data_IF_312649255243
#
_entry.id   IF_312649255243
#
_cell.length_a   1.000
_cell.length_b   1.000
_cell.length_c   1.000
_cell.angle_alpha   90.00
_cell.angle_beta   90.00
_cell.angle_gamma   90.00
#
_symmetry.space_group_name_H-M   'P 1'
#
loop_
_entity.id
_entity.type
_entity.pdbx_description
1 polymer ?
#
# COMPACT_ATOMS: atom_id res chain seq x y z
N UNK A 1 4.68 4.33 7.84
CA UNK A 1 5.20 3.81 6.19
C UNK A 1 6.51 4.59 6.02
N UNK A 2 7.30 5.71 6.51
CA UNK A 2 8.27 5.90 5.67
C UNK A 2 9.52 5.16 6.83
N UNK A 3 9.16 4.70 7.79
CA UNK A 3 10.43 3.68 8.80
C UNK A 3 10.60 2.48 8.19
N UNK A 4 9.80 1.77 6.87
CA UNK A 4 9.61 0.80 6.42
C UNK A 4 10.52 0.97 4.95
N UNK A 5 10.60 1.94 4.04
CA UNK A 5 11.00 2.24 2.74
C UNK A 5 12.69 2.01 2.97
N UNK A 6 13.03 1.80 1.88
CA UNK A 6 14.53 1.97 1.41
C UNK A 6 15.32 3.27 1.52
N UNK A 7 15.44 3.92 2.34
CA UNK A 7 16.10 5.41 2.50
C UNK A 7 17.05 5.13 2.52
N UNK A 8 17.54 4.11 3.16
CA UNK A 8 19.35 4.32 3.68
C UNK A 8 20.09 2.77 3.04
N UNK A 9 21.24 3.00 3.41
CA UNK A 9 21.38 1.87 2.64
C UNK A 9 21.64 0.04 3.33
N UNK A 10 21.33 -0.25 4.58
CA UNK A 10 20.84 -0.91 4.76
C UNK A 10 19.58 -1.22 4.51
N UNK A 11 18.32 -0.56 4.57
CA UNK A 11 17.07 -0.74 3.88
C UNK A 11 17.20 -1.04 2.64
N UNK A 12 17.32 -0.27 1.80
CA UNK A 12 18.16 -0.68 0.44
C UNK A 12 18.68 -2.11 0.06
N UNK A 13 19.90 -2.32 0.69
CA UNK A 13 20.22 -4.11 0.30
C UNK A 13 19.17 -4.84 0.91
N UNK A 14 18.46 -4.69 2.31
CA UNK A 14 17.24 -5.64 2.76
C UNK A 14 16.24 -5.91 1.51
N UNK A 15 15.50 -4.19 0.75
CA UNK A 15 15.02 -4.52 -0.37
C UNK A 15 15.07 -5.19 -1.60
N UNK A 16 16.61 -5.19 -2.19
CA UNK A 16 17.04 -5.52 -3.19
C UNK A 16 17.30 -6.84 -3.17
N UNK A 17 17.33 -7.70 -1.60
CA UNK A 17 17.76 -9.08 -1.09
C UNK A 17 15.57 -9.60 -1.56
N UNK A 18 14.67 -8.83 -1.36
CA UNK A 18 13.51 -9.50 -0.95
C UNK A 18 13.02 -9.08 -2.48
N UNK A 19 13.17 -7.94 -3.67
CA UNK A 19 13.08 -8.19 -4.67
C UNK A 19 13.54 -9.21 -5.60
N UNK A 20 14.67 -9.54 -5.38
CA UNK A 20 15.04 -11.00 -6.04
C UNK A 20 14.49 -12.28 -5.97
N UNK A 21 13.90 -12.08 -4.47
CA UNK A 21 12.50 -13.16 -4.26
C UNK A 21 11.29 -13.69 -4.78
N UNK A 22 11.07 -11.87 -5.02
CA UNK A 22 9.31 -11.52 -5.31
C UNK A 22 9.93 -11.63 -7.38
N UNK A 23 10.87 -11.38 -7.32
CA UNK A 23 11.25 -11.81 -9.11
C UNK A 23 11.25 -13.56 -9.28
N UNK A 24 11.80 -13.92 -8.52
CA UNK A 24 11.50 -15.26 -8.75
C UNK A 24 10.60 -15.88 -8.32
N UNK A 25 9.25 -15.67 -7.52
CA UNK A 25 8.02 -16.09 -7.23
C UNK A 25 7.08 -16.54 -8.46
N UNK A 26 6.88 -15.74 -9.54
CA UNK A 26 6.28 -16.44 -10.59
C UNK A 26 6.98 -18.30 -11.15
N UNK A 27 8.48 -18.02 -10.84
CA UNK A 27 8.98 -19.76 -11.66
C UNK A 27 9.42 -20.61 -10.21
N UNK A 28 8.94 -20.13 -9.18
CA UNK A 28 8.94 -21.32 -7.76
C UNK A 28 7.90 -21.03 -6.92
N UNK A 29 7.02 -22.31 -6.85
CA UNK A 29 5.92 -22.10 -6.13
C UNK A 29 6.28 -22.14 -4.85
N UNK A 30 7.19 -22.33 -4.37
CA UNK A 30 7.80 -22.62 -2.48
C UNK A 30 7.91 -21.26 -1.92
N UNK A 31 8.32 -20.36 -3.39
CA UNK A 31 8.94 -19.05 -2.74
C UNK A 31 7.32 -18.08 -3.13
N UNK A 32 6.87 -18.29 -4.02
CA UNK A 32 5.08 -18.01 -4.63
C UNK A 32 4.64 -17.83 -3.40
N UNK A 33 4.50 -19.02 -2.75
CA UNK A 33 3.47 -18.86 -1.46
C UNK A 33 4.30 -18.58 -0.47
N UNK A 34 5.17 -18.68 0.19
CA UNK A 34 5.83 -17.41 1.03
C UNK A 34 5.45 -16.40 1.44
N UNK A 35 5.70 -15.61 -0.40
CA UNK A 35 5.46 -14.27 -0.26
C UNK A 35 4.04 -13.74 -0.13
N UNK A 36 3.19 -14.92 -0.62
CA UNK A 36 1.49 -14.40 -0.74
C UNK A 36 1.31 -14.39 0.86
N UNK A 37 1.90 -15.13 1.19
CA UNK A 37 1.45 -15.65 2.88
C UNK A 37 1.63 -13.90 3.48
N UNK A 38 3.03 -13.74 3.39
CA UNK A 38 3.64 -12.35 3.88
C UNK A 38 2.81 -10.72 3.44
N UNK A 39 2.22 -11.16 2.22
CA UNK A 39 1.49 -10.34 1.37
C UNK A 39 0.07 -9.90 2.21
N UNK A 40 -0.58 -11.22 2.52
CA UNK A 40 -1.16 -11.41 3.58
C UNK A 40 -1.71 -11.22 4.67
N UNK A 41 -1.07 -11.34 5.19
CA UNK A 41 -0.42 -10.97 6.87
C UNK A 41 -0.45 -9.29 6.93
N UNK A 42 0.35 -8.85 5.54
CA UNK A 42 0.26 -7.43 5.71
C UNK A 42 -0.96 -6.62 5.18
N UNK A 43 -1.62 -7.23 4.57
CA UNK A 43 -3.01 -6.45 3.86
C UNK A 43 -3.88 -6.82 5.63
N UNK A 44 -3.78 -8.02 5.73
CA UNK A 44 -4.60 -8.53 7.37
C UNK A 44 -4.81 -6.86 8.28
N UNK A 45 -3.32 -6.73 8.72
CA UNK A 45 -2.92 -5.72 9.70
C UNK A 45 -3.37 -4.06 8.89
N UNK A 46 -3.17 -3.97 7.87
CA UNK A 46 -3.81 -2.71 7.26
C UNK A 46 -5.23 -2.50 7.72
N UNK A 47 -5.83 -3.53 6.84
CA UNK A 47 -7.14 -3.39 7.05
C UNK A 47 -7.76 -3.53 8.64
N UNK A 48 -7.31 -4.17 9.60
CA UNK A 48 -7.39 -3.97 11.05
C UNK A 48 -7.63 -2.70 11.31
N UNK A 49 -6.34 -1.74 10.84
CA UNK A 49 -5.73 -0.60 11.37
C UNK A 49 -7.10 0.72 10.51
N UNK A 50 -7.36 0.25 9.60
CA UNK A 50 -8.69 1.17 8.76
C UNK A 50 -10.26 0.74 9.33
N UNK A 51 -10.36 -0.53 10.00
CA UNK A 51 -11.23 -1.28 10.88
C UNK A 51 -11.40 -0.30 12.23
N UNK A 52 -10.19 -0.20 12.86
CA UNK A 52 -10.31 0.50 14.04
C UNK A 52 -10.40 1.61 13.78
N UNK A 53 -9.74 2.25 13.08
CA UNK A 53 -10.56 4.42 12.90
C UNK A 53 -11.64 4.21 12.15
N UNK A 54 -12.65 3.26 11.81
CA UNK A 54 -13.60 3.45 11.53
C UNK A 54 -14.25 3.43 12.90
N UNK A 55 -14.35 2.60 13.81
CA UNK A 55 -14.70 2.74 15.44
C UNK A 55 -14.61 3.71 15.91
N UNK A 56 -13.95 4.19 15.84
CA UNK A 56 -12.89 5.69 15.98
C UNK A 56 -13.62 6.67 15.46
N UNK A 57 -14.45 6.63 14.88
CA UNK A 57 -14.70 7.60 13.57
C UNK A 57 -13.54 8.42 13.09
N UNK A 58 -12.53 7.95 12.67
CA UNK A 58 -11.48 8.82 12.04
C UNK A 58 -11.46 8.87 10.91
N UNK A 59 -12.03 7.62 10.11
CA UNK A 59 -12.18 7.38 8.87
C UNK A 59 -13.56 6.91 8.58
N UNK A 60 -14.40 7.39 7.62
CA UNK A 60 -15.54 6.86 7.15
C UNK A 60 -16.12 5.22 6.60
N UNK A 61 -17.05 4.87 7.51
CA UNK A 61 -17.54 3.78 7.20
C UNK A 61 -18.17 3.46 5.85
N UNK A 62 -17.76 4.29 4.91
CA UNK A 62 -18.20 3.83 3.76
C UNK A 62 -16.61 3.25 2.76
N UNK A 63 -15.70 3.55 3.67
CA UNK A 63 -14.34 3.19 2.97
C UNK A 63 -14.32 1.85 3.54
N UNK A 64 -13.77 0.54 2.09
CA UNK A 64 -13.44 -0.42 2.38
C UNK A 64 -12.75 -0.85 3.15
N UNK A 65 -11.44 -1.21 4.07
CA UNK A 65 -10.70 -1.84 4.70
C UNK A 65 -9.99 -2.53 3.95
N UNK A 66 -10.48 -3.24 3.10
CA UNK A 66 -9.64 -4.77 2.52
C UNK A 66 -9.13 -3.87 1.27
N UNK A 67 -10.25 -3.23 0.61
CA UNK A 67 -9.73 -2.61 -0.50
C UNK A 67 -8.50 -1.78 -0.51
N UNK A 68 -8.49 -0.59 0.49
CA UNK A 68 -7.86 0.32 1.26
C UNK A 68 -6.31 -0.42 1.30
N UNK A 69 -6.47 -1.49 1.91
CA UNK A 69 -5.41 -2.58 2.75
C UNK A 69 -4.50 -3.22 1.33
N UNK A 70 -4.81 -3.24 0.59
CA UNK A 70 -3.97 -3.83 -0.86
C UNK A 70 -3.72 -2.95 -2.05
N UNK A 71 -4.46 -2.08 -1.89
CA UNK A 71 -4.01 -0.26 -2.43
C UNK A 71 -2.79 0.53 -1.86
N UNK A 72 -3.21 0.47 -0.35
CA UNK A 72 -1.80 1.02 0.93
C UNK A 72 -0.55 0.02 0.46
N UNK A 73 -0.70 -1.76 0.35
CA UNK A 73 0.63 -2.96 0.22
C UNK A 73 1.20 -2.35 -1.02
N UNK A 74 0.29 -2.73 -2.28
CA UNK A 74 0.45 -2.20 -3.74
C UNK A 74 1.61 -1.21 -3.91
N UNK A 75 1.10 0.21 -3.35
CA UNK A 75 1.58 1.31 -3.76
C UNK A 75 3.06 1.28 -2.58
N UNK A 76 2.97 0.58 -1.57
CA UNK A 76 4.41 0.84 -0.47
C UNK A 76 5.45 -0.40 -1.57
N UNK A 77 4.74 -1.41 -1.82
CA UNK A 77 5.58 -2.35 -3.03
C UNK A 77 6.04 -1.77 -4.53
N UNK A 78 5.42 -0.68 -4.92
CA UNK A 78 5.56 0.32 -5.69
C UNK A 78 7.03 0.68 -5.65
N UNK A 79 6.70 1.89 -4.46
CA UNK A 79 7.59 2.99 -4.08
C UNK A 79 8.80 2.17 -3.90
N UNK A 80 8.84 1.60 -2.88
CA UNK A 80 10.20 0.56 -2.32
C UNK A 80 11.25 0.20 -3.69
N UNK A 81 10.58 -0.45 -4.53
CA UNK A 81 10.83 -0.70 -5.48
C UNK A 81 11.88 0.17 -6.56
N UNK A 82 10.94 1.65 -6.76
CA UNK A 82 11.72 2.98 -6.79
C UNK A 82 12.94 3.08 -6.83
N UNK A 83 12.49 3.35 -5.44
CA UNK A 83 13.40 4.23 -4.42
C UNK A 83 15.02 3.27 -4.19
N UNK A 84 15.09 1.72 -5.15
CA UNK A 84 16.21 1.06 -5.02
C UNK A 84 17.08 1.62 -5.95
N UNK A 85 16.40 2.04 -7.58
CA UNK A 85 17.35 2.48 -8.47
C UNK A 85 16.96 4.01 -8.71
N UNK A 86 15.95 4.66 -7.71
CA UNK A 86 15.91 6.24 -8.00
C UNK A 86 15.61 6.84 -6.62
N UNK A 87 16.50 7.07 -5.93
CA UNK A 87 16.64 7.60 -4.54
C UNK A 87 16.26 9.39 -4.49
N UNK A 88 14.99 9.28 -3.37
CA UNK A 88 14.72 10.59 -3.49
C UNK A 88 14.75 11.12 -2.09
N UNK A 89 14.58 12.06 -0.99
CA UNK A 89 14.99 12.75 -0.23
C UNK A 89 13.61 11.89 0.99
N UNK A 90 13.91 11.97 2.00
CA UNK A 90 12.89 11.06 2.94
C UNK A 90 11.48 12.14 3.02
N UNK A 91 11.96 13.55 3.14
CA UNK A 91 10.63 14.66 3.07
C UNK A 91 9.81 14.10 2.20
N UNK A 92 10.03 14.23 0.54
CA UNK A 92 9.51 14.33 -0.31
C UNK A 92 9.18 12.55 -0.32
N UNK A 93 9.11 11.39 0.07
CA UNK A 93 8.78 10.60 0.14
C UNK A 93 7.53 10.22 0.95
N UNK A 94 8.05 10.85 2.61
CA UNK A 94 6.82 11.22 3.38
C UNK A 94 5.72 11.96 3.19
N UNK A 95 6.01 13.07 2.37
CA UNK A 95 4.55 13.62 1.64
C UNK A 95 4.11 12.98 0.90
N UNK A 96 4.16 12.16 -0.52
CA UNK A 96 3.68 11.17 -1.51
C UNK A 96 3.03 9.99 -0.39
N UNK A 97 3.44 9.96 0.71
CA UNK A 97 3.32 8.79 1.46
C UNK A 97 1.38 9.46 1.76
N UNK A 98 1.58 10.36 2.67
CA UNK A 98 0.80 11.33 3.34
C UNK A 98 -0.41 11.64 2.27
N UNK A 99 0.01 11.90 1.00
CA UNK A 99 -0.95 12.13 0.11
C UNK A 99 -1.74 10.97 -0.51
N UNK A 100 -1.27 9.70 -0.66
CA UNK A 100 -1.46 8.32 -0.99
C UNK A 100 -2.98 8.16 -0.13
N UNK A 101 -2.30 8.03 1.41
CA UNK A 101 -3.16 7.47 2.81
C UNK A 101 -4.08 8.82 2.42
N UNK A 102 -4.17 9.72 2.61
CA UNK A 102 -5.43 10.95 2.29
C UNK A 102 -6.03 10.60 1.02
N UNK A 103 -5.72 10.51 0.14
CA UNK A 103 -6.64 10.00 -1.27
C UNK A 103 -7.38 8.91 -0.90
N UNK A 104 -6.92 7.64 -0.56
CA UNK A 104 -7.73 6.27 -0.23
C UNK A 104 -8.34 6.58 1.28
N UNK A 105 -8.48 7.52 1.89
CA UNK A 105 -9.54 7.29 2.81
C UNK A 105 -10.52 8.67 3.10
N UNK A 106 -10.08 9.49 2.27
CA UNK A 106 -10.86 10.37 1.91
C UNK A 106 -11.89 10.77 0.45
N UNK A 107 -11.15 9.78 -0.33
CA UNK A 107 -11.48 9.93 -1.85
C UNK A 107 -12.34 8.83 -2.07
N UNK A 108 -14.10 9.30 -1.86
CA UNK A 108 -14.98 8.55 -2.68
C UNK A 108 -16.29 9.21 -2.37
N UNK A 109 -16.54 10.31 -3.12
CA UNK A 109 -17.60 11.07 -3.64
C UNK A 109 -17.62 10.70 -5.01
N UNK A 110 -17.14 9.99 -5.70
CA UNK A 110 -16.55 9.86 -7.07
C UNK A 110 -17.86 9.01 -7.34
N UNK A 111 -19.33 8.80 -7.19
CA UNK A 111 -19.77 7.82 -7.80
C UNK A 111 -21.44 7.80 -8.18
N UNK A 112 -21.97 9.39 -7.57
CA UNK A 112 -23.21 9.73 -8.31
C UNK A 112 -23.28 9.73 -9.78
N UNK A 113 -23.43 8.87 -10.79
CA UNK A 113 -23.65 9.24 -11.68
C UNK A 113 -25.07 9.17 -11.95
N UNK A 114 -24.78 10.64 -12.54
CA UNK A 114 -26.06 11.19 -12.56
C UNK A 114 -26.74 10.52 -13.93
N UNK A 115 -27.70 10.04 -13.46
CA UNK A 115 -28.74 9.50 -14.67
C UNK A 115 -29.73 11.05 -15.19
N UNK A 116 -29.31 10.70 -16.37
CA UNK A 116 -30.22 11.85 -17.04
C UNK A 116 -31.45 11.64 -16.76
N UNK A 117 -32.31 12.23 -16.64
CA UNK A 117 -33.46 12.08 -16.53
C UNK A 117 -34.02 12.40 -17.87
N UNK A 118 -34.90 11.56 -18.79
CA UNK A 118 -34.86 11.26 -19.59
C UNK A 118 -36.58 11.76 -19.75
N UNK A 119 -37.39 12.80 -20.66
CA UNK A 119 -38.60 13.24 -20.28
C UNK A 119 -39.28 12.15 -20.48
#
# INVERSE_FOLDING_TARGET
MVTVLPLDAPRRAAELQGAAFVERAPFDAEIGMAVAASDQELRAAFASLVRRAQAEAEVPASIDPDATAWAVLAFMQGMASQLTYDPVAEEAVRDQCRLIVDALLHGSQAGEHDEPASP
#
